data_IF_498551591829
#
_entry.id   IF_498551591829
#
_cell.length_a   1.000
_cell.length_b   1.000
_cell.length_c   1.000
_cell.angle_alpha   90.00
_cell.angle_beta   90.00
_cell.angle_gamma   90.00
#
_symmetry.space_group_name_H-M   'P 1'
#
loop_
_entity.id
_entity.type
_entity.pdbx_description
1 polymer ?
#
# COMPACT_ATOMS: atom_id res chain seq x y z
N UNK A 1 -61.94 -15.36 -0.74
CA UNK A 1 -61.91 -13.74 -1.39
C UNK A 1 -61.43 -12.67 -0.59
N UNK A 2 -60.35 -12.18 -0.84
CA UNK A 2 -59.35 -11.61 -1.68
C UNK A 2 -57.74 -12.07 -1.69
N UNK A 3 -56.66 -12.29 -2.43
CA UNK A 3 -55.39 -12.19 -2.69
C UNK A 3 -55.45 -10.71 -3.28
N UNK A 4 -54.86 -9.95 -2.73
CA UNK A 4 -53.86 -9.06 -3.67
C UNK A 4 -52.49 -8.89 -3.10
N UNK A 5 -52.04 -9.58 -4.09
CA UNK A 5 -50.39 -9.73 -4.22
C UNK A 5 -49.45 -8.42 -5.04
N UNK A 6 -48.53 -8.11 -4.58
CA UNK A 6 -47.59 -7.84 -5.85
C UNK A 6 -47.01 -5.91 -5.68
N UNK A 7 -45.67 -6.34 -4.65
CA UNK A 7 -44.93 -5.74 -4.93
C UNK A 7 -43.26 -6.41 -5.80
N UNK A 8 -43.34 -6.38 -6.82
CA UNK A 8 -42.77 -6.82 -8.16
C UNK A 8 -41.07 -5.80 -7.52
N UNK A 9 -40.39 -6.21 -7.02
CA UNK A 9 -39.04 -5.93 -6.52
C UNK A 9 -37.84 -6.74 -8.05
N UNK A 10 -37.14 -6.01 -8.66
CA UNK A 10 -36.48 -6.32 -9.87
C UNK A 10 -35.24 -6.64 -8.77
N UNK A 11 -35.21 -8.14 -9.40
CA UNK A 11 -34.31 -9.08 -9.36
C UNK A 11 -32.98 -8.88 -8.87
N UNK A 12 -32.94 -8.29 -7.80
CA UNK A 12 -31.10 -7.77 -7.53
C UNK A 12 -31.76 -7.82 -5.97
N UNK A 13 -32.12 -9.02 -4.89
CA UNK A 13 -31.97 -8.89 -3.62
C UNK A 13 -30.76 -8.70 -3.67
N UNK A 14 -30.30 -7.70 -2.81
CA UNK A 14 -29.11 -7.12 -1.86
C UNK A 14 -29.17 -8.51 -0.91
N UNK A 15 -28.31 -8.70 -0.66
CA UNK A 15 -28.13 -10.03 0.04
C UNK A 15 -28.28 -9.75 1.47
N UNK A 16 -29.64 -10.14 2.67
CA UNK A 16 -28.82 -9.79 4.04
C UNK A 16 -27.43 -9.88 4.32
N UNK A 17 -26.84 -9.18 4.91
CA UNK A 17 -25.95 -9.58 5.75
C UNK A 17 -25.98 -10.89 6.59
N UNK A 18 -26.45 -11.85 6.33
CA UNK A 18 -26.55 -12.85 6.39
C UNK A 18 -25.75 -13.59 7.26
N UNK A 19 -26.01 -14.10 8.67
CA UNK A 19 -25.15 -14.80 9.90
C UNK A 19 -23.43 -14.62 9.29
N UNK A 20 -23.32 -14.48 9.17
CA UNK A 20 -21.16 -14.58 8.98
C UNK A 20 -20.91 -15.46 10.46
N UNK A 21 -20.76 -16.81 10.03
CA UNK A 21 -20.39 -17.26 10.54
C UNK A 21 -18.67 -17.42 11.41
N UNK A 22 -18.73 -17.35 12.47
CA UNK A 22 -17.46 -16.70 13.21
C UNK A 22 -16.45 -18.07 13.50
N UNK A 23 -15.99 -18.66 12.16
CA UNK A 23 -14.95 -19.56 12.44
C UNK A 23 -13.19 -19.11 11.80
N UNK A 24 -12.60 -20.18 12.37
CA UNK A 24 -10.72 -19.99 12.23
C UNK A 24 -11.20 -19.60 10.67
N UNK A 25 -11.85 -19.82 9.86
CA UNK A 25 -11.52 -19.75 8.10
C UNK A 25 -11.99 -18.19 7.97
N UNK A 26 -13.23 -17.97 8.46
CA UNK A 26 -13.73 -16.69 8.22
C UNK A 26 -12.51 -15.94 8.57
N UNK A 27 -12.01 -16.40 9.89
CA UNK A 27 -10.93 -14.92 10.50
C UNK A 27 -9.82 -14.67 9.82
N UNK A 28 -9.11 -15.39 9.53
CA UNK A 28 -7.77 -15.83 9.08
C UNK A 28 -7.56 -16.47 7.69
N UNK A 29 -8.51 -16.60 6.45
CA UNK A 29 -8.78 -17.34 5.28
C UNK A 29 -9.58 -16.42 4.25
N UNK A 30 -10.66 -16.04 4.69
CA UNK A 30 -11.82 -15.50 3.96
C UNK A 30 -11.34 -13.89 3.55
N UNK A 31 -10.61 -13.40 4.02
CA UNK A 31 -10.23 -11.52 4.19
C UNK A 31 -11.10 -10.86 4.81
N UNK A 32 -12.45 -11.37 5.76
CA UNK A 32 -13.65 -10.89 6.13
C UNK A 32 -13.48 -9.68 7.16
N UNK A 33 -12.23 -9.89 7.85
CA UNK A 33 -11.99 -9.20 8.53
C UNK A 33 -10.95 -8.04 8.45
N UNK A 34 -10.03 -8.28 7.43
CA UNK A 34 -8.67 -7.65 7.14
C UNK A 34 -8.62 -6.13 7.58
N UNK A 35 -7.87 -5.39 8.57
CA UNK A 35 -7.78 -3.93 8.70
C UNK A 35 -7.54 -3.64 6.50
N UNK A 36 -7.97 -2.16 6.35
CA UNK A 36 -7.73 -1.54 5.61
C UNK A 36 -6.65 -1.07 6.05
N UNK A 37 -5.07 -1.67 5.05
CA UNK A 37 -4.08 -1.18 5.15
C UNK A 37 -3.67 0.50 4.87
N UNK A 38 -3.57 1.31 6.06
CA UNK A 38 -3.36 2.94 6.15
C UNK A 38 -1.82 3.00 6.92
N UNK A 39 -0.87 3.43 5.60
CA UNK A 39 0.76 3.06 5.81
C UNK A 39 1.66 3.91 5.26
N UNK A 40 2.44 4.27 5.96
CA UNK A 40 3.09 5.15 6.76
C UNK A 40 2.64 6.65 6.59
N UNK A 41 2.31 7.49 7.30
CA UNK A 41 1.57 8.46 7.41
C UNK A 41 2.95 9.53 7.80
N UNK A 42 3.46 10.51 7.24
CA UNK A 42 3.95 11.59 8.16
C UNK A 42 3.54 12.92 7.34
N UNK A 43 3.76 13.88 8.72
CA UNK A 43 3.68 15.63 8.52
C UNK A 43 4.78 15.70 7.37
N UNK A 44 4.54 16.33 6.95
CA UNK A 44 5.35 17.07 5.62
C UNK A 44 5.70 18.79 6.35
N UNK A 45 4.58 19.71 6.37
CA UNK A 45 4.38 20.74 6.75
C UNK A 45 3.25 20.78 7.17
N UNK A 46 3.08 21.64 8.40
CA UNK A 46 1.82 21.88 9.31
C UNK A 46 0.48 21.91 8.44
N UNK A 47 0.72 22.15 7.27
CA UNK A 47 -0.34 22.23 6.18
C UNK A 47 -1.19 20.80 5.43
N UNK A 48 0.49 20.03 5.12
CA UNK A 48 0.47 18.92 4.35
C UNK A 48 0.89 17.85 4.85
N UNK A 49 0.56 16.45 4.76
CA UNK A 49 1.16 15.09 5.22
C UNK A 49 1.07 14.03 3.51
N UNK A 50 2.37 13.32 4.06
CA UNK A 50 2.54 12.21 3.00
C UNK A 50 1.76 11.22 3.34
N UNK A 51 1.07 9.92 2.72
CA UNK A 51 0.97 8.74 2.86
C UNK A 51 1.54 7.89 1.41
N UNK A 52 1.12 6.25 2.25
CA UNK A 52 1.72 5.26 0.56
C UNK A 52 0.32 5.13 0.20
N UNK A 53 0.73 5.09 -1.05
CA UNK A 53 -0.82 4.48 -1.71
C UNK A 53 -0.30 3.68 -2.74
N UNK A 54 -1.21 2.47 -3.11
CA UNK A 54 -1.14 1.72 -4.75
C UNK A 54 -0.67 2.62 -5.77
N UNK A 55 0.18 2.15 -6.70
CA UNK A 55 1.11 2.83 -7.42
C UNK A 55 -0.32 3.57 -8.61
N UNK A 56 -0.08 4.79 -8.94
CA UNK A 56 -0.84 5.19 -10.08
C UNK A 56 -0.56 5.08 -11.50
N UNK A 57 0.41 4.00 -11.93
CA UNK A 57 1.83 4.32 -12.75
C UNK A 57 1.16 2.75 -13.44
N UNK A 58 0.21 2.64 -14.65
CA UNK A 58 -0.80 2.09 -15.04
C UNK A 58 0.41 0.91 -16.09
N UNK A 59 1.25 0.71 -16.08
CA UNK A 59 2.50 -0.32 -16.50
C UNK A 59 2.87 -0.96 -15.66
N UNK A 60 3.33 -0.72 -14.23
CA UNK A 60 3.45 -1.37 -12.74
C UNK A 60 2.06 -1.74 -12.49
N UNK A 61 2.05 -3.17 -12.56
CA UNK A 61 1.01 -4.32 -11.75
C UNK A 61 1.33 -4.40 -10.19
N UNK A 62 2.36 -3.36 -9.57
CA UNK A 62 2.53 -3.61 -8.08
C UNK A 62 3.49 -2.33 -7.88
N UNK A 63 3.73 -2.17 -7.05
CA UNK A 63 4.06 -0.79 -6.19
C UNK A 63 3.53 0.17 -5.67
N UNK A 64 4.28 1.28 -4.93
CA UNK A 64 3.53 2.30 -4.11
C UNK A 64 4.40 3.51 -4.09
N UNK A 65 3.66 4.53 -4.32
CA UNK A 65 3.67 5.82 -4.68
C UNK A 65 3.38 6.96 -3.57
N UNK A 66 4.71 7.50 -3.24
CA UNK A 66 4.66 8.18 -1.49
C UNK A 66 3.85 9.42 -2.46
N UNK A 67 2.53 9.77 -1.51
CA UNK A 67 1.43 11.20 -2.02
C UNK A 67 1.56 11.94 -1.17
N UNK A 68 1.39 13.36 -1.61
CA UNK A 68 1.27 14.55 -0.64
C UNK A 68 -0.01 14.86 -0.50
N UNK A 69 -0.33 15.20 0.67
CA UNK A 69 -1.87 15.50 0.62
C UNK A 69 -1.95 17.32 1.37
N UNK A 70 -2.99 17.68 0.71
CA UNK A 70 -2.84 19.28 1.53
C UNK A 70 -4.11 18.42 2.85
N UNK A 71 -3.53 18.96 4.06
CA UNK A 71 -4.71 18.96 5.09
C UNK A 71 -5.45 20.62 5.16
N UNK A 72 -5.45 21.68 4.46
CA UNK A 72 -6.53 22.40 4.43
C UNK A 72 -7.69 21.82 3.29
N UNK A 73 -6.97 21.23 2.42
CA UNK A 73 -8.20 21.19 0.78
C UNK A 73 -8.35 20.06 0.62
N UNK A 74 -9.19 19.49 1.05
CA UNK A 74 -10.13 18.26 0.82
C UNK A 74 -9.56 17.33 -0.96
N UNK A 75 -9.08 16.83 -1.39
CA UNK A 75 -8.84 16.39 -2.55
C UNK A 75 -7.45 16.51 -3.24
N UNK A 76 -6.77 17.34 -2.84
CA UNK A 76 -5.73 18.38 -2.96
C UNK A 76 -4.59 17.28 -2.77
N UNK A 77 -4.08 16.21 -3.92
CA UNK A 77 -2.72 15.48 -3.83
C UNK A 77 -1.87 15.49 -5.01
N UNK A 78 -0.56 14.94 -4.54
CA UNK A 78 -0.03 15.05 -5.42
C UNK A 78 1.09 13.49 -5.30
N UNK A 79 1.69 13.11 -6.19
CA UNK A 79 2.58 11.91 -6.25
C UNK A 79 3.82 12.67 -6.26
N UNK A 80 4.85 12.54 -5.07
CA UNK A 80 5.97 12.97 -4.93
C UNK A 80 6.90 12.02 -5.26
N UNK A 81 6.47 10.62 -5.34
CA UNK A 81 7.41 9.48 -5.33
C UNK A 81 7.36 8.92 -5.88
N UNK A 82 7.21 8.42 -7.13
CA UNK A 82 6.36 7.43 -7.93
C UNK A 82 7.14 5.82 -7.57
N UNK A 83 6.39 4.67 -7.38
CA UNK A 83 6.97 3.62 -8.00
C UNK A 83 7.66 3.26 -8.39
N UNK A 84 7.61 3.30 -10.23
CA UNK A 84 8.75 3.91 -10.70
C UNK A 84 10.46 4.21 -10.69
N UNK A 85 10.40 4.92 -10.05
CA UNK A 85 11.45 5.91 -9.24
C UNK A 85 12.38 4.88 -8.33
N UNK A 86 11.53 3.82 -7.87
CA UNK A 86 12.05 2.86 -6.85
C UNK A 86 12.16 1.54 -7.50
N UNK A 87 12.45 1.43 -8.77
CA UNK A 87 12.71 0.56 -9.25
C UNK A 87 14.87 0.85 -9.52
N UNK A 88 15.18 -0.43 -8.78
CA UNK A 88 16.63 -0.30 -8.66
C UNK A 88 17.26 -0.62 -10.00
N UNK A 89 18.02 0.93 -10.26
CA UNK A 89 18.57 0.98 -11.68
C UNK A 89 20.18 -0.12 -11.37
N UNK A 90 20.19 -0.95 -12.01
CA UNK A 90 21.52 -1.38 -12.10
C UNK A 90 22.91 -0.20 -12.45
N UNK A 91 23.79 -0.50 -11.40
CA UNK A 91 24.73 0.16 -11.31
C UNK A 91 25.83 -1.01 -11.89
N UNK A 92 26.02 -1.33 -13.01
CA UNK A 92 26.91 -2.54 -13.63
C UNK A 92 28.42 -2.55 -13.17
N UNK A 93 28.73 -1.90 -12.03
CA UNK A 93 29.54 -2.13 -11.83
C UNK A 93 30.74 -3.45 -10.82
N UNK A 94 29.80 -4.17 -10.78
CA UNK A 94 30.51 -5.41 -10.81
C UNK A 94 29.96 -6.69 -11.02
N UNK A 95 30.62 -7.37 -12.24
CA UNK A 95 30.88 -8.47 -12.96
C UNK A 95 30.80 -9.78 -11.94
N UNK A 96 31.11 -9.69 -10.74
CA UNK A 96 31.16 -10.79 -10.45
C UNK A 96 29.66 -10.86 -9.51
N UNK A 97 28.98 -11.79 -10.00
CA UNK A 97 27.62 -12.20 -9.22
C UNK A 97 28.54 -12.75 -8.30
N UNK A 98 28.25 -11.81 -6.85
CA UNK A 98 28.34 -12.92 -5.57
C UNK A 98 27.10 -13.91 -5.62
N UNK A 99 27.23 -14.95 -5.37
CA UNK A 99 26.51 -16.25 -5.11
C UNK A 99 25.30 -15.82 -4.09
N UNK A 100 24.44 -15.44 -4.02
CA UNK A 100 23.82 -14.79 -3.13
C UNK A 100 22.74 -13.64 -3.31
N UNK A 101 23.42 -13.07 -4.45
CA UNK A 101 22.47 -11.69 -4.87
C UNK A 101 21.04 -12.01 -5.02
N UNK A 102 20.30 -11.21 -5.02
CA UNK A 102 18.88 -11.41 -5.36
C UNK A 102 18.49 -11.33 -6.65
N UNK A 103 17.87 -11.99 -7.14
CA UNK A 103 17.72 -11.79 -8.88
C UNK A 103 17.41 -10.30 -9.54
N UNK A 104 17.41 -9.70 -10.50
CA UNK A 104 16.99 -8.93 -11.14
C UNK A 104 15.61 -8.40 -10.78
N UNK A 105 15.55 -7.25 -9.29
CA UNK A 105 13.80 -7.14 -9.66
C UNK A 105 13.22 -6.17 -10.69
N UNK A 106 12.43 -5.96 -11.57
CA UNK A 106 11.92 -5.49 -12.33
C UNK A 106 10.80 -4.65 -11.48
N UNK A 107 11.18 -4.65 -10.31
CA UNK A 107 9.69 -4.66 -9.40
C UNK A 107 10.34 -3.32 -8.40
N UNK A 108 9.30 -2.27 -8.27
CA UNK A 108 9.65 -1.47 -7.04
C UNK A 108 10.33 -2.02 -5.65
N UNK A 109 11.29 -1.30 -4.96
CA UNK A 109 11.08 -1.64 -3.97
C UNK A 109 9.79 -1.60 -3.00
N UNK A 110 9.67 -2.30 -1.97
CA UNK A 110 8.93 -2.00 -0.81
C UNK A 110 8.89 -1.06 -0.01
N UNK A 111 8.01 -0.35 0.33
CA UNK A 111 8.31 1.15 1.63
C UNK A 111 7.37 0.53 2.21
N UNK A 112 8.55 0.46 3.50
CA UNK A 112 8.03 -0.07 4.66
C UNK A 112 8.09 1.23 5.58
N UNK A 113 8.82 2.31 5.49
CA UNK A 113 9.00 3.51 5.70
C UNK A 113 10.03 4.56 4.92
N UNK A 114 9.59 5.56 5.57
CA UNK A 114 10.72 6.63 4.80
C UNK A 114 10.60 8.04 5.62
N UNK A 115 11.87 8.70 5.24
CA UNK A 115 12.24 9.84 5.76
C UNK A 115 13.08 10.78 4.95
N UNK A 116 12.16 12.25 4.38
CA UNK A 116 12.54 13.24 4.09
C UNK A 116 14.02 13.67 4.90
N UNK A 117 15.10 14.49 4.07
CA UNK A 117 15.79 15.27 4.46
C UNK A 117 14.98 16.60 4.66
N UNK A 118 16.04 17.29 5.60
CA UNK A 118 15.29 18.33 5.76
C UNK A 118 14.98 19.57 5.09
N UNK A 119 15.66 19.68 3.56
CA UNK A 119 15.14 20.45 2.58
C UNK A 119 14.30 19.63 1.47
N UNK A 120 13.99 18.75 1.43
CA UNK A 120 13.21 17.59 1.12
C UNK A 120 13.72 17.08 -0.27
N UNK A 121 14.70 17.11 -0.44
CA UNK A 121 15.55 17.01 -1.86
C UNK A 121 15.73 15.26 -1.74
N UNK A 122 16.05 14.94 -0.91
CA UNK A 122 16.31 13.44 -0.72
C UNK A 122 15.35 12.46 0.35
N UNK A 123 15.44 11.46 -0.15
CA UNK A 123 14.43 10.58 0.65
C UNK A 123 14.84 9.03 1.06
N UNK A 124 15.03 8.75 2.11
CA UNK A 124 15.73 7.40 2.99
C UNK A 124 14.23 6.78 2.72
N UNK A 125 14.54 5.12 2.29
CA UNK A 125 13.57 4.42 1.94
C UNK A 125 13.60 2.74 2.77
N UNK A 126 13.32 3.02 3.51
CA UNK A 126 13.31 1.57 5.06
C UNK A 126 12.60 0.80 3.81
N UNK A 127 13.34 -0.65 3.52
CA UNK A 127 12.82 -1.95 3.29
C UNK A 127 13.57 -3.15 3.57
N UNK A 128 12.91 -4.08 2.93
CA UNK A 128 13.36 -5.61 3.78
C UNK A 128 13.32 -5.74 5.06
N UNK A 129 12.79 -4.90 5.99
CA UNK A 129 12.66 -5.42 7.39
C UNK A 129 12.72 -6.46 8.08
N UNK A 130 13.14 -7.00 8.87
CA UNK A 130 13.20 -8.41 9.30
C UNK A 130 12.64 -8.66 10.72
N UNK A 131 11.80 -8.75 11.26
CA UNK A 131 10.98 -8.89 12.68
C UNK A 131 12.35 -9.19 13.90
N UNK A 132 12.45 -8.46 14.50
CA UNK A 132 13.19 -8.54 15.84
C UNK A 132 12.23 -8.55 16.66
N UNK A 133 12.27 -9.29 17.40
CA UNK A 133 11.11 -9.25 19.13
C UNK A 133 10.10 -8.98 18.60
N UNK A 134 9.62 -7.63 18.80
CA UNK A 134 7.88 -7.46 18.27
C UNK A 134 8.15 -6.12 17.09
N UNK A 135 9.55 -5.60 16.97
CA UNK A 135 9.14 -4.62 15.68
C UNK A 135 9.65 -5.48 14.46
N UNK A 136 9.75 -4.69 12.91
CA UNK A 136 10.77 -5.18 12.42
C UNK A 136 11.96 -3.94 12.22
N UNK A 137 13.38 -4.05 12.75
CA UNK A 137 13.78 -3.14 13.00
C UNK A 137 15.22 -3.18 12.18
N UNK A 138 15.45 -4.54 11.30
CA UNK A 138 16.91 -4.87 10.66
C UNK A 138 15.94 -4.88 9.52
N UNK A 139 16.25 -3.29 8.72
CA UNK A 139 15.76 -3.63 7.23
C UNK A 139 17.08 -2.73 6.30
N UNK A 140 17.08 -2.59 5.28
CA UNK A 140 17.76 -1.99 4.40
C UNK A 140 17.14 -0.27 4.01
N UNK A 141 17.90 0.59 3.89
CA UNK A 141 17.99 1.54 3.08
C UNK A 141 18.00 2.44 1.88
#
# INVERSE_FOLDING_TARGET
ADNVTGFKTDGKEGRPYGDIELSVKSIFSDNLFSEQKYGPVKWWDGCSYTTVEPTSTKWLKRGKDIVLHSAKNTGVHEVIVSASSLIPKRVKQHKHHQKGMAPDQDYPIDIEGYEFSKNKQIVLIKTQSKKVWRTHSRGEY
#
